data_IF_282983658674
#
_entry.id   IF_282983658674
#
_cell.length_a   1.000
_cell.length_b   1.000
_cell.length_c   1.000
_cell.angle_alpha   90.00
_cell.angle_beta   90.00
_cell.angle_gamma   90.00
#
_symmetry.space_group_name_H-M   'P 1'
#
loop_
_entity.id
_entity.type
_entity.pdbx_description
1 polymer ?
#
# COMPACT_ATOMS: atom_id res chain seq x y z
N UNK A 1 -45.29 8.96 -62.44
CA UNK A 1 -45.40 9.10 -61.41
C UNK A 1 -44.31 8.25 -60.43
N UNK A 2 -44.03 7.00 -61.46
CA UNK A 2 -43.17 6.06 -60.99
C UNK A 2 -41.44 7.19 -60.03
N UNK A 3 -41.60 7.57 -61.11
CA UNK A 3 -39.76 8.53 -61.99
C UNK A 3 -40.11 9.92 -60.71
N UNK A 4 -40.54 9.94 -60.04
CA UNK A 4 -40.97 11.40 -59.24
C UNK A 4 -41.11 10.27 -57.42
N UNK A 5 -41.30 9.40 -57.60
CA UNK A 5 -41.28 8.29 -56.34
C UNK A 5 -39.86 7.77 -56.02
N UNK A 6 -39.42 7.39 -57.49
CA UNK A 6 -38.12 7.00 -57.54
C UNK A 6 -36.74 7.69 -57.27
N UNK A 7 -36.74 9.18 -57.65
CA UNK A 7 -36.02 10.21 -57.63
C UNK A 7 -36.27 10.59 -55.85
N UNK A 8 -37.53 10.67 -55.34
CA UNK A 8 -38.00 10.85 -53.65
C UNK A 8 -37.11 10.12 -53.40
N UNK A 9 -37.01 8.53 -53.07
CA UNK A 9 -36.57 7.26 -52.44
C UNK A 9 -35.09 7.62 -52.61
N UNK A 10 -34.53 7.98 -53.88
CA UNK A 10 -32.73 8.58 -53.89
C UNK A 10 -32.28 9.12 -52.96
N UNK A 11 -33.03 10.48 -53.11
CA UNK A 11 -32.92 11.39 -52.06
C UNK A 11 -33.21 11.57 -50.85
N UNK A 12 -33.94 10.46 -50.33
CA UNK A 12 -33.91 10.05 -48.94
C UNK A 12 -33.30 9.67 -48.29
N UNK A 13 -32.28 8.33 -49.53
CA UNK A 13 -31.44 7.36 -48.83
C UNK A 13 -30.04 8.18 -48.26
N UNK A 14 -29.79 9.21 -49.47
CA UNK A 14 -28.73 9.97 -49.70
C UNK A 14 -28.41 11.11 -48.52
N UNK A 15 -29.49 11.42 -48.25
CA UNK A 15 -29.42 12.34 -46.78
C UNK A 15 -29.44 11.62 -45.84
N UNK A 16 -30.30 10.62 -45.36
CA UNK A 16 -30.04 9.38 -44.27
C UNK A 16 -28.60 9.19 -44.29
N UNK A 17 -27.94 8.74 -45.30
CA UNK A 17 -26.35 8.39 -45.42
C UNK A 17 -25.38 9.54 -44.81
N UNK A 18 -25.67 10.63 -45.51
CA UNK A 18 -24.88 11.99 -45.03
C UNK A 18 -25.21 12.20 -43.34
N UNK A 19 -26.17 11.72 -43.11
CA UNK A 19 -26.82 12.02 -41.94
C UNK A 19 -26.01 11.16 -40.40
N UNK A 20 -25.92 9.87 -40.94
CA UNK A 20 -25.23 8.93 -40.23
C UNK A 20 -23.44 8.68 -40.21
N UNK A 21 -23.18 9.55 -41.49
CA UNK A 21 -21.91 9.68 -41.05
C UNK A 21 -21.36 10.87 -40.42
N UNK A 22 -21.81 12.06 -40.37
CA UNK A 22 -21.83 13.46 -39.36
C UNK A 22 -22.02 12.80 -38.08
N UNK A 23 -23.05 12.20 -37.91
CA UNK A 23 -23.50 11.53 -36.21
C UNK A 23 -22.07 10.54 -36.17
N UNK A 24 -21.74 9.89 -37.00
CA UNK A 24 -20.49 9.21 -35.94
C UNK A 24 -19.05 9.71 -36.39
N UNK A 25 -19.04 10.72 -37.21
CA UNK A 25 -17.71 11.57 -37.04
C UNK A 25 -17.66 12.35 -35.37
N UNK A 26 -18.82 13.07 -35.28
CA UNK A 26 -19.27 13.61 -34.25
C UNK A 26 -18.95 12.20 -32.57
N UNK A 27 -19.62 11.19 -32.99
CA UNK A 27 -19.30 10.33 -31.54
C UNK A 27 -17.87 9.63 -31.51
N UNK A 28 -16.85 9.59 -32.81
CA UNK A 28 -15.94 9.38 -32.89
C UNK A 28 -14.89 10.52 -31.95
N UNK A 29 -15.09 11.63 -32.35
CA UNK A 29 -14.54 12.55 -32.09
C UNK A 29 -14.45 12.58 -30.51
N UNK A 30 -15.84 12.45 -29.91
CA UNK A 30 -16.42 12.61 -28.53
C UNK A 30 -15.82 11.54 -27.69
N UNK A 31 -15.62 9.60 -28.22
CA UNK A 31 -14.89 9.23 -27.67
C UNK A 31 -13.47 9.38 -27.79
N UNK A 32 -12.82 9.69 -28.43
CA UNK A 32 -11.37 9.85 -28.87
C UNK A 32 -11.12 11.11 -27.76
N UNK A 33 -11.96 11.80 -27.68
CA UNK A 33 -11.37 12.60 -26.84
C UNK A 33 -11.37 12.25 -24.59
N UNK A 34 -12.10 11.56 -24.61
CA UNK A 34 -12.24 10.85 -23.35
C UNK A 34 -11.35 9.85 -22.90
N UNK A 35 -11.03 8.83 -24.24
CA UNK A 35 -9.95 8.12 -24.27
C UNK A 35 -8.66 8.86 -24.20
N UNK A 36 -8.23 9.62 -24.82
CA UNK A 36 -6.76 10.54 -25.07
C UNK A 36 -6.37 11.20 -23.29
N UNK A 37 -8.01 10.79 -22.67
CA UNK A 37 -7.02 11.06 -21.42
C UNK A 37 -6.00 10.21 -20.65
N UNK A 38 -5.26 9.95 -21.26
CA UNK A 38 -4.15 9.02 -20.76
C UNK A 38 -3.93 9.20 -19.36
N UNK A 39 -4.20 8.59 -17.99
CA UNK A 39 -3.62 8.71 -17.26
C UNK A 39 -2.65 9.25 -16.62
N UNK A 40 -2.30 11.11 -16.34
CA UNK A 40 -0.81 11.67 -16.29
C UNK A 40 -0.41 10.65 -15.14
N UNK A 41 1.03 10.46 -15.73
CA UNK A 41 1.70 9.68 -14.92
C UNK A 41 1.90 9.55 -13.85
N UNK A 42 1.33 9.09 -12.72
CA UNK A 42 0.83 9.04 -11.43
C UNK A 42 2.06 9.10 -11.06
N UNK A 43 2.58 10.28 -10.21
CA UNK A 43 3.73 10.29 -9.88
C UNK A 43 3.67 9.09 -8.62
N UNK A 44 4.34 8.27 -8.64
CA UNK A 44 4.30 7.26 -8.13
C UNK A 44 5.09 7.28 -6.58
N UNK A 45 4.18 7.70 -5.34
CA UNK A 45 4.88 8.18 -4.28
C UNK A 45 5.58 6.94 -3.91
N UNK A 46 7.04 7.13 -3.28
CA UNK A 46 7.15 6.08 -2.72
C UNK A 46 6.94 5.66 -1.26
N UNK A 47 6.49 4.77 -1.18
CA UNK A 47 5.83 4.53 0.14
C UNK A 47 6.91 4.73 1.63
N UNK A 48 5.90 5.75 2.25
CA UNK A 48 6.87 6.15 3.81
C UNK A 48 7.29 5.28 4.64
N UNK A 49 8.20 5.18 5.10
CA UNK A 49 8.77 4.51 5.98
C UNK A 49 8.07 5.59 7.56
N UNK A 50 8.47 4.13 8.85
CA UNK A 50 8.33 4.41 9.99
C UNK A 50 9.33 3.64 10.51
N UNK A 51 10.25 4.28 11.54
CA UNK A 51 10.83 3.45 12.59
C UNK A 51 10.65 3.39 13.62
N UNK A 52 10.04 2.47 14.20
CA UNK A 52 9.40 2.60 15.37
C UNK A 52 10.62 1.63 16.73
N UNK A 53 11.39 2.56 17.39
CA UNK A 53 12.10 2.56 18.30
C UNK A 53 11.50 1.99 19.65
N UNK A 54 12.13 0.34 20.42
CA UNK A 54 11.28 -0.17 21.23
C UNK A 54 12.47 -0.69 22.52
N UNK A 55 11.74 -1.08 23.19
CA UNK A 55 12.58 -1.49 24.64
C UNK A 55 11.90 -2.87 24.90
N UNK A 56 12.35 -4.20 25.53
CA UNK A 56 12.11 -5.21 25.87
C UNK A 56 12.33 -5.19 27.69
N UNK A 57 11.11 -5.76 28.08
CA UNK A 57 11.94 -5.83 29.41
C UNK A 57 11.05 -7.55 29.50
N UNK A 58 13.04 -8.16 29.59
CA UNK A 58 13.19 -9.72 29.81
C UNK A 58 14.10 -9.59 30.62
N UNK A 59 14.39 -11.35 31.26
CA UNK A 59 15.43 -11.36 32.04
C UNK A 59 16.64 -12.27 31.08
N UNK A 60 16.02 -12.82 30.17
CA UNK A 60 17.53 -13.49 29.25
C UNK A 60 17.57 -12.23 27.97
N UNK A 61 18.77 -12.62 27.50
CA UNK A 61 18.81 -12.83 26.30
C UNK A 61 17.82 -13.26 24.87
N UNK A 62 17.82 -13.21 24.00
CA UNK A 62 16.70 -13.12 23.08
C UNK A 62 17.28 -12.35 21.59
N UNK A 63 16.96 -13.85 20.99
CA UNK A 63 17.93 -14.30 19.52
C UNK A 63 16.80 -13.10 18.59
N UNK A 64 17.48 -12.27 17.73
CA UNK A 64 16.84 -11.45 17.08
C UNK A 64 16.17 -11.81 15.94
N UNK A 65 16.33 -13.03 15.45
CA UNK A 65 15.52 -13.62 14.44
C UNK A 65 14.45 -14.27 14.82
N UNK A 66 14.58 -15.12 16.11
CA UNK A 66 13.48 -15.56 17.19
C UNK A 66 11.93 -13.80 17.08
N UNK A 67 13.04 -12.92 17.55
CA UNK A 67 12.44 -11.98 18.03
C UNK A 67 11.59 -11.33 16.56
N UNK A 68 11.90 -11.22 15.55
CA UNK A 68 11.69 -10.79 14.42
C UNK A 68 10.55 -11.65 13.63
N UNK A 69 10.41 -13.24 13.56
CA UNK A 69 9.61 -14.08 13.69
C UNK A 69 8.51 -14.23 14.58
N UNK A 70 8.70 -13.73 15.60
CA UNK A 70 7.65 -13.62 16.77
C UNK A 70 6.83 -12.42 16.20
N UNK A 71 7.30 -11.60 16.11
CA UNK A 71 6.91 -10.37 15.84
C UNK A 71 5.88 -10.43 14.34
N UNK A 72 6.57 -11.06 13.62
CA UNK A 72 5.54 -11.11 11.74
C UNK A 72 4.72 -11.80 12.14
N UNK A 73 4.86 -12.78 12.44
CA UNK A 73 4.16 -14.47 13.54
C UNK A 73 2.59 -13.76 13.95
N UNK A 74 3.08 -12.81 14.72
CA UNK A 74 2.03 -12.20 15.73
C UNK A 74 1.05 -11.15 14.71
N UNK A 75 2.40 -10.37 14.20
CA UNK A 75 1.37 -9.81 13.32
C UNK A 75 -0.17 -9.93 11.98
N UNK A 76 0.29 -11.42 11.27
CA UNK A 76 0.23 -12.34 10.47
C UNK A 76 -1.15 -12.75 11.36
N UNK A 77 -1.17 -12.99 12.49
CA UNK A 77 -2.43 -13.97 13.01
C UNK A 77 -3.45 -12.65 13.23
N UNK A 78 -2.87 -11.29 13.45
CA UNK A 78 -4.25 -10.45 13.90
C UNK A 78 -4.65 -9.65 12.49
N UNK A 79 -3.58 -9.59 11.32
CA UNK A 79 -4.22 -8.70 10.33
C UNK A 79 -3.82 -9.26 9.02
N UNK A 80 -3.24 -10.69 8.96
CA UNK A 80 -3.48 -11.88 7.87
C UNK A 80 -1.99 -11.41 6.98
N UNK A 81 -1.44 -12.61 6.14
CA UNK A 81 -0.63 -12.80 5.26
C UNK A 81 -0.32 -11.15 4.41
N UNK A 82 -1.38 -11.12 3.88
CA UNK A 82 -1.63 -9.53 2.64
C UNK A 82 -0.89 -8.36 3.74
N UNK A 83 -1.54 -8.11 4.63
CA UNK A 83 -1.16 -6.86 5.36
C UNK A 83 0.21 -6.80 5.64
N UNK A 84 0.94 -8.32 6.31
CA UNK A 84 2.50 -8.73 6.76
C UNK A 84 2.91 -8.05 5.45
N UNK A 85 2.95 -8.49 4.27
CA UNK A 85 3.13 -8.41 2.81
C UNK A 85 3.59 -7.15 2.50
N UNK A 86 2.50 -6.68 2.68
CA UNK A 86 2.40 -4.91 2.43
C UNK A 86 3.01 -4.62 3.54
N UNK A 87 2.86 -4.65 4.48
CA UNK A 87 3.75 -3.58 6.03
C UNK A 87 4.91 -3.11 5.54
N UNK A 88 5.74 -4.12 4.83
CA UNK A 88 7.17 -4.24 4.95
C UNK A 88 7.63 -4.07 6.20
N UNK A 89 7.08 -4.46 6.91
CA UNK A 89 7.84 -5.03 8.39
C UNK A 89 9.10 -5.64 8.42
N UNK A 90 10.22 -5.06 9.13
CA UNK A 90 11.33 -5.82 9.35
C UNK A 90 12.28 -5.52 10.82
N UNK A 91 12.96 -5.74 11.32
CA UNK A 91 13.71 -5.73 12.32
C UNK A 91 14.45 -4.65 11.91
N UNK A 92 15.35 -4.02 12.05
CA UNK A 92 16.43 -3.35 11.77
C UNK A 92 17.66 -3.13 12.65
N UNK A 93 17.33 -3.43 13.63
CA UNK A 93 18.51 -3.20 14.93
C UNK A 93 18.07 -4.28 16.16
N UNK A 94 18.74 -4.98 16.77
CA UNK A 94 18.35 -4.85 18.54
C UNK A 94 19.56 -5.30 19.09
N UNK A 95 19.57 -5.37 20.49
CA UNK A 95 20.61 -5.09 21.32
C UNK A 95 20.59 -5.30 22.57
N UNK A 96 21.06 -6.70 22.63
CA UNK A 96 21.03 -7.36 23.80
C UNK A 96 21.05 -6.79 25.23
N UNK A 97 22.11 -6.32 25.52
CA UNK A 97 22.83 -5.25 26.49
C UNK A 97 21.78 -3.96 27.08
N UNK A 98 21.27 -3.42 25.98
CA UNK A 98 20.33 -2.58 26.19
C UNK A 98 18.99 -2.63 25.94
N UNK A 99 18.79 -4.10 25.57
CA UNK A 99 17.37 -4.18 25.07
C UNK A 99 16.73 -3.83 24.47
N UNK A 100 17.04 -2.74 23.43
CA UNK A 100 16.31 -1.86 22.60
C UNK A 100 16.78 -2.27 21.30
N UNK A 101 15.78 -1.81 20.46
CA UNK A 101 15.17 -2.01 19.00
C UNK A 101 15.13 -1.21 18.29
N UNK A 102 14.60 -1.33 16.67
CA UNK A 102 13.89 -0.68 15.81
C UNK A 102 13.87 -1.52 14.36
N UNK A 103 12.19 -1.44 14.97
CA UNK A 103 11.41 -2.00 13.86
C UNK A 103 11.19 -1.45 13.16
N UNK A 104 11.55 -1.33 11.55
CA UNK A 104 10.55 -0.42 10.38
C UNK A 104 9.73 -1.05 9.93
N UNK A 105 8.78 -0.07 9.15
CA UNK A 105 7.23 -0.70 8.94
C UNK A 105 7.06 0.66 7.90
N UNK A 106 5.60 0.21 6.95
CA UNK A 106 5.11 1.40 6.39
C UNK A 106 4.39 2.27 7.42
N UNK A 107 3.92 3.88 7.09
CA UNK A 107 3.53 4.13 7.87
C UNK A 107 1.80 4.31 8.81
N UNK A 108 1.31 3.32 7.31
CA UNK A 108 -0.22 3.13 7.49
C UNK A 108 -0.41 2.04 8.73
N UNK A 109 0.48 0.99 8.66
CA UNK A 109 0.51 0.06 9.50
C UNK A 109 0.75 0.19 10.98
N UNK A 110 1.35 1.64 11.35
CA UNK A 110 2.26 1.50 12.52
C UNK A 110 1.31 1.17 13.58
N UNK A 111 -0.10 1.53 13.60
CA UNK A 111 -0.99 1.25 14.68
C UNK A 111 -0.77 -0.73 14.69
N UNK A 112 -0.89 -1.25 13.59
CA UNK A 112 -1.46 -2.49 13.56
C UNK A 112 -0.18 -3.36 14.75
N UNK A 113 1.42 -2.70 14.02
CA UNK A 113 2.34 -3.56 14.81
C UNK A 113 2.42 -3.11 16.03
N UNK A 114 1.80 -1.47 16.69
CA UNK A 114 2.04 -1.21 18.02
C UNK A 114 1.09 -2.47 18.75
N UNK A 115 -0.04 -2.77 18.14
CA UNK A 115 -1.03 -3.30 18.73
C UNK A 115 -0.58 -4.97 18.42
N UNK A 116 -0.08 -5.61 17.57
CA UNK A 116 0.87 -6.81 17.48
C UNK A 116 2.02 -7.12 18.36
N UNK A 117 2.92 -6.04 18.90
CA UNK A 117 3.76 -6.04 19.69
C UNK A 117 3.43 -5.84 21.10
N UNK A 118 2.03 -5.40 21.54
CA UNK A 118 1.63 -5.74 22.82
C UNK A 118 0.78 -6.73 23.52
N UNK A 119 0.72 -7.37 22.70
CA UNK A 119 -0.03 -8.58 22.92
C UNK A 119 1.05 -10.10 22.52
N UNK A 120 2.25 -10.02 22.51
CA UNK A 120 3.45 -10.77 22.66
C UNK A 120 3.94 -10.82 24.06
N UNK A 121 3.96 -11.71 24.69
CA UNK A 121 4.19 -11.94 25.92
C UNK A 121 4.95 -13.04 26.14
N UNK A 122 5.24 -13.91 25.64
CA UNK A 122 6.18 -14.84 25.62
C UNK A 122 6.90 -15.00 24.31
N UNK A 123 8.54 -15.42 23.85
CA UNK A 123 8.85 -15.69 23.19
C UNK A 123 9.89 -17.54 23.73
N UNK A 124 9.14 -18.17 22.54
CA UNK A 124 9.66 -19.31 23.31
C UNK A 124 9.02 -20.00 24.99
N UNK A 125 10.52 -19.99 25.65
CA UNK A 125 10.01 -20.71 26.94
C UNK A 125 10.55 -19.09 27.70
N UNK A 126 10.53 -17.90 27.03
CA UNK A 126 10.78 -16.56 28.22
C UNK A 126 9.41 -15.66 27.91
N UNK A 127 9.66 -15.23 29.24
CA UNK A 127 8.58 -14.40 29.29
C UNK A 127 9.12 -12.71 29.26
N UNK A 128 8.43 -11.87 28.53
CA UNK A 128 8.37 -10.37 27.98
C UNK A 128 7.56 -9.72 27.87
N UNK A 129 8.21 -8.31 27.40
CA UNK A 129 6.67 -7.03 27.30
C UNK A 129 7.64 -6.31 26.26
N UNK A 130 7.69 -6.13 24.87
CA UNK A 130 7.88 -5.26 24.09
C UNK A 130 6.96 -3.35 24.42
N UNK A 131 8.18 -2.83 25.04
CA UNK A 131 7.55 -1.42 24.55
C UNK A 131 7.88 -0.05 23.71
N UNK A 132 7.20 0.14 23.10
CA UNK A 132 7.19 1.24 22.24
C UNK A 132 7.87 2.33 22.74
N UNK A 133 9.16 2.70 22.47
CA UNK A 133 9.58 4.09 23.14
C UNK A 133 8.83 5.04 22.24
N UNK A 134 9.23 5.23 20.79
CA UNK A 134 9.46 6.36 20.31
C UNK A 134 9.43 5.78 18.69
N UNK A 135 8.37 6.92 17.85
CA UNK A 135 8.63 6.66 16.06
C UNK A 135 9.60 7.61 15.76
N UNK A 136 10.31 7.44 14.75
CA UNK A 136 10.93 8.34 13.26
C UNK A 136 10.36 7.94 11.93
N UNK A 137 10.94 9.58 11.27
CA UNK A 137 10.68 9.37 9.77
C UNK A 137 11.95 8.52 9.36
N UNK A 138 13.08 8.80 10.00
CA UNK A 138 14.49 8.41 9.43
C UNK A 138 14.95 7.31 10.01
N UNK A 139 16.37 6.33 9.77
CA UNK A 139 16.82 5.10 10.21
C UNK A 139 17.82 6.57 11.27
N UNK A 140 18.27 6.73 10.52
CA UNK A 140 19.59 8.23 11.42
C UNK A 140 19.32 8.27 12.65
N UNK A 141 17.82 9.38 12.43
CA UNK A 141 17.13 9.85 13.94
C UNK A 141 16.58 8.40 14.35
N UNK A 142 16.91 7.58 14.08
CA UNK A 142 16.19 6.71 15.10
C UNK A 142 16.93 5.81 15.68
N UNK A 143 18.29 5.69 15.04
CA UNK A 143 19.89 5.34 16.03
C UNK A 143 19.72 6.30 16.84
N UNK A 144 20.16 7.56 16.65
CA UNK A 144 20.33 8.39 17.80
C UNK A 144 19.33 8.42 19.02
N UNK A 145 18.17 8.01 18.91
CA UNK A 145 17.14 7.61 19.66
C UNK A 145 17.68 6.81 20.98
N UNK A 146 18.28 5.43 20.16
CA UNK A 146 18.81 4.33 21.00
C UNK A 146 20.43 5.01 21.41
N UNK A 147 20.75 5.92 22.13
CA UNK A 147 21.68 6.32 22.93
C UNK A 147 20.82 6.69 23.89
#
# INVERSE_FOLDING_TARGET
MDLYLLYFIIVSILVSLLTTYLLNMYFIKKIENKFLLIPRKMKIKKPRRRYLIFEIASIKDIDPGLLENSIKEEFKNLFGITSLADSYLKLIYFDNKTKRGILRIKHIYLSHLITAIALIRKIDNDELLIIPIRTSGTINKAKKLLS
#
